data_IF_877703327504
#
_entry.id   IF_877703327504
#
_cell.length_a   1.000
_cell.length_b   1.000
_cell.length_c   1.000
_cell.angle_alpha   90.00
_cell.angle_beta   90.00
_cell.angle_gamma   90.00
#
_symmetry.space_group_name_H-M   'P 1'
#
loop_
_entity.id
_entity.type
_entity.pdbx_description
1 polymer ?
#
# COMPACT_ATOMS: atom_id res chain seq x y z
N UNK A 1 13.45 -18.17 -31.57
CA UNK A 1 13.69 -16.63 -31.89
C UNK A 1 15.00 -16.08 -31.73
N UNK A 2 15.70 -15.77 -32.37
CA UNK A 2 17.89 -15.98 -32.28
C UNK A 2 18.17 -14.61 -32.23
N UNK A 3 17.23 -13.92 -32.28
CA UNK A 3 17.24 -12.15 -32.24
C UNK A 3 17.02 -11.52 -30.86
N UNK A 4 16.14 -12.54 -30.33
CA UNK A 4 15.91 -11.94 -28.86
C UNK A 4 16.75 -12.47 -27.86
N UNK A 5 16.62 -13.76 -27.89
CA UNK A 5 18.35 -14.09 -27.19
C UNK A 5 19.67 -13.39 -27.01
N UNK A 6 20.11 -12.98 -28.62
CA UNK A 6 21.07 -12.12 -28.69
C UNK A 6 21.27 -10.71 -27.99
N UNK A 7 19.54 -10.11 -28.31
CA UNK A 7 19.07 -8.78 -27.37
C UNK A 7 19.52 -8.92 -25.99
N UNK A 8 18.60 -10.10 -25.31
CA UNK A 8 18.83 -10.56 -23.83
C UNK A 8 20.41 -10.59 -23.43
N UNK A 9 20.94 -11.04 -23.73
CA UNK A 9 22.41 -11.68 -23.35
C UNK A 9 23.34 -10.60 -23.64
N UNK A 10 23.31 -9.55 -24.86
CA UNK A 10 23.38 -8.13 -25.02
C UNK A 10 23.03 -6.92 -23.96
N UNK A 11 21.93 -6.94 -23.41
CA UNK A 11 21.39 -6.57 -22.41
C UNK A 11 22.29 -6.84 -21.03
N UNK A 12 21.88 -7.63 -20.28
CA UNK A 12 22.52 -8.92 -19.20
C UNK A 12 24.07 -8.68 -19.14
N UNK A 13 25.24 -8.21 -20.20
CA UNK A 13 26.39 -8.04 -20.23
C UNK A 13 26.51 -6.32 -20.12
N UNK A 14 25.25 -5.80 -20.49
CA UNK A 14 26.14 -4.04 -20.61
C UNK A 14 25.77 -3.73 -19.03
N UNK A 15 25.06 -4.49 -18.21
CA UNK A 15 24.32 -4.73 -17.31
C UNK A 15 25.37 -5.58 -16.35
N UNK A 16 26.19 -5.95 -16.77
CA UNK A 16 27.08 -6.45 -16.50
C UNK A 16 26.79 -7.69 -15.29
N UNK A 17 25.81 -8.54 -15.80
CA UNK A 17 24.87 -9.50 -15.50
C UNK A 17 25.12 -10.69 -15.63
N UNK A 18 26.45 -11.64 -15.05
CA UNK A 18 26.81 -13.26 -15.68
C UNK A 18 26.12 -14.63 -15.32
N UNK A 19 25.52 -13.99 -14.15
CA UNK A 19 24.85 -15.14 -13.42
C UNK A 19 23.30 -15.22 -13.10
N UNK A 20 22.92 -16.34 -12.57
CA UNK A 20 21.82 -16.17 -12.50
C UNK A 20 21.46 -15.57 -11.13
N UNK A 21 22.43 -15.96 -10.15
CA UNK A 21 22.68 -14.95 -8.52
C UNK A 21 22.60 -13.71 -9.19
N UNK A 22 23.41 -13.07 -9.75
CA UNK A 22 23.35 -11.25 -10.04
C UNK A 22 22.20 -11.08 -10.31
N UNK A 23 21.46 -11.86 -11.65
CA UNK A 23 20.10 -10.95 -12.11
C UNK A 23 19.39 -11.24 -10.85
N UNK A 24 18.77 -12.02 -9.76
CA UNK A 24 17.70 -12.16 -8.74
C UNK A 24 18.33 -11.03 -7.67
N UNK A 25 19.72 -11.16 -7.23
CA UNK A 25 20.69 -9.72 -6.58
C UNK A 25 20.15 -8.49 -7.16
N UNK A 26 20.02 -8.43 -8.58
CA UNK A 26 19.86 -6.96 -9.28
C UNK A 26 18.20 -6.98 -9.39
N UNK A 27 17.65 -7.84 -9.52
CA UNK A 27 15.99 -7.33 -9.33
C UNK A 27 15.46 -7.08 -8.11
N UNK A 28 16.23 -7.74 -6.82
CA UNK A 28 15.82 -7.44 -5.90
C UNK A 28 16.73 -6.14 -5.29
N UNK A 29 17.56 -5.92 -5.72
CA UNK A 29 18.13 -4.29 -4.90
C UNK A 29 17.39 -3.28 -5.88
N UNK A 30 17.10 -3.54 -7.30
CA UNK A 30 16.52 -2.85 -8.06
C UNK A 30 15.09 -2.47 -7.80
N UNK A 31 14.27 -3.72 -7.35
CA UNK A 31 12.97 -3.83 -6.91
C UNK A 31 13.05 -3.07 -5.70
N UNK A 32 14.07 -2.76 -4.65
CA UNK A 32 13.81 -2.27 -3.24
C UNK A 32 14.24 -0.48 -3.86
N UNK A 33 15.24 -0.46 -5.03
CA UNK A 33 15.28 1.21 -5.06
C UNK A 33 14.00 1.94 -5.51
N UNK A 34 13.05 1.09 -6.39
CA UNK A 34 12.01 1.53 -7.55
C UNK A 34 10.68 1.80 -6.22
N UNK A 35 11.12 0.84 -4.79
CA UNK A 35 9.38 1.07 -3.78
C UNK A 35 10.14 2.17 -3.39
N UNK A 36 11.66 2.35 -2.77
CA UNK A 36 12.17 3.65 -2.20
C UNK A 36 11.77 4.98 -2.81
N UNK A 37 12.13 5.32 -4.45
CA UNK A 37 11.37 6.18 -5.20
C UNK A 37 9.89 6.79 -4.62
N UNK A 38 9.08 5.46 -5.52
CA UNK A 38 7.89 5.41 -3.92
C UNK A 38 7.05 6.39 -2.74
N UNK A 39 7.76 5.56 -1.77
CA UNK A 39 8.02 6.15 -0.95
C UNK A 39 8.34 7.29 -0.64
N UNK A 40 9.26 7.94 -1.63
CA UNK A 40 10.12 9.44 -1.11
C UNK A 40 8.88 10.48 -2.01
N UNK A 41 8.29 9.76 -3.00
CA UNK A 41 7.44 10.99 -3.80
C UNK A 41 6.03 10.67 -2.87
N UNK A 42 5.55 9.69 -2.10
CA UNK A 42 4.09 10.06 -1.53
C UNK A 42 3.75 10.96 -0.36
N UNK A 43 4.95 10.87 0.34
CA UNK A 43 4.19 12.02 1.32
C UNK A 43 4.60 13.39 0.51
N UNK A 44 5.01 13.89 -0.27
CA UNK A 44 5.05 14.70 -1.24
C UNK A 44 3.91 14.86 -2.13
N UNK A 45 3.35 14.12 -2.92
CA UNK A 45 1.60 13.90 -3.54
C UNK A 45 0.89 14.07 -2.05
N UNK A 46 0.66 13.68 -0.84
CA UNK A 46 -0.13 14.15 0.22
C UNK A 46 -0.03 15.28 0.43
N UNK A 47 1.33 16.03 0.47
CA UNK A 47 1.23 17.44 1.10
C UNK A 47 0.65 18.12 -0.27
N UNK A 48 1.15 17.68 -1.00
CA UNK A 48 0.41 18.80 -2.73
C UNK A 48 -1.30 18.59 -2.60
N UNK A 49 -1.84 17.83 -2.38
CA UNK A 49 -2.85 17.12 -1.95
C UNK A 49 -3.84 18.08 -0.76
N UNK A 50 -3.30 18.37 0.24
CA UNK A 50 -3.56 18.81 1.53
C UNK A 50 -3.81 20.16 1.12
N UNK A 51 -2.60 21.05 0.23
CA UNK A 51 -2.14 22.62 -0.16
C UNK A 51 -3.66 22.68 -0.83
N UNK A 52 -3.71 21.71 -2.23
CA UNK A 52 -4.79 22.14 -2.76
C UNK A 52 -6.15 22.38 -2.22
N UNK A 53 -6.52 21.22 -1.11
CA UNK A 53 -7.23 21.02 -0.42
C UNK A 53 -7.24 22.36 0.51
N UNK A 54 -6.25 23.13 1.08
CA UNK A 54 -6.33 24.69 1.63
C UNK A 54 -6.72 25.28 0.79
N UNK A 55 -6.07 25.89 0.01
CA UNK A 55 -6.17 26.73 -1.21
C UNK A 55 -7.44 26.17 -1.73
N UNK A 56 -8.84 24.90 -1.83
CA UNK A 56 -9.85 25.27 -2.79
C UNK A 56 -10.59 25.85 -1.38
N UNK A 57 -10.40 25.25 -0.12
CA UNK A 57 -11.53 25.50 1.07
C UNK A 57 -11.40 26.95 1.10
N UNK A 58 -9.80 27.89 0.92
CA UNK A 58 -9.99 29.37 1.03
C UNK A 58 -10.86 29.70 0.00
N UNK A 59 -11.08 29.23 -1.16
CA UNK A 59 -11.88 30.08 -2.24
C UNK A 59 -13.39 29.84 -2.17
N UNK A 60 -13.84 28.64 -1.39
CA UNK A 60 -15.34 28.19 -1.32
C UNK A 60 -15.85 29.02 0.30
N UNK A 61 -14.64 29.34 0.99
CA UNK A 61 -14.97 30.11 2.49
C UNK A 61 -14.88 31.83 1.97
N UNK A 62 -14.64 31.80 0.52
CA UNK A 62 -14.60 33.71 0.53
C UNK A 62 -16.17 33.93 -0.58
N UNK A 63 -16.12 32.80 -1.31
CA UNK A 63 -17.46 32.71 -2.06
C UNK A 63 -18.61 32.32 -1.45
N UNK A 64 -18.98 31.46 -0.63
CA UNK A 64 -20.05 31.37 -0.09
C UNK A 64 -19.90 31.93 1.56
N UNK A 65 -19.04 33.04 1.66
CA UNK A 65 -19.11 33.77 2.94
C UNK A 65 -20.35 34.67 3.24
N UNK A 66 -21.27 35.22 2.24
CA UNK A 66 -22.32 36.01 2.05
C UNK A 66 -23.23 35.26 2.89
N UNK A 67 -23.29 34.38 1.83
CA UNK A 67 -24.65 33.48 2.06
C UNK A 67 -24.91 32.87 3.79
N UNK A 68 -23.62 31.80 4.12
CA UNK A 68 -23.13 31.56 5.32
C UNK A 68 -23.60 32.83 6.06
N UNK A 69 -23.21 34.06 6.23
CA UNK A 69 -23.21 35.30 6.96
C UNK A 69 -25.27 35.51 6.95
N UNK A 70 -25.76 35.58 6.03
CA UNK A 70 -26.95 35.58 5.99
C UNK A 70 -27.69 34.10 7.01
N UNK A 71 -27.16 32.61 6.66
CA UNK A 71 -27.89 31.71 7.22
C UNK A 71 -27.86 31.72 8.81
N UNK A 72 -26.55 32.34 9.11
CA UNK A 72 -26.26 32.74 10.67
C UNK A 72 -27.18 33.71 11.04
N UNK A 73 -27.96 34.42 10.59
CA UNK A 73 -28.88 35.75 10.94
C UNK A 73 -30.09 35.10 11.17
N UNK A 74 -30.36 34.48 10.60
CA UNK A 74 -31.81 33.27 10.86
C UNK A 74 -31.41 32.20 12.00
N UNK A 75 -32.99 32.86 12.95
CA UNK A 75 -32.81 32.67 14.68
C UNK A 75 -34.17 31.05 14.76
N UNK A 76 -35.15 31.59 13.90
CA UNK A 76 -35.94 30.71 13.45
C UNK A 76 -35.74 29.50 12.96
N UNK A 77 -35.70 28.07 13.43
CA UNK A 77 -35.44 27.31 13.15
C UNK A 77 -36.01 26.92 12.09
N UNK A 78 -37.83 26.69 11.50
CA UNK A 78 -37.92 26.21 10.32
C UNK A 78 -37.89 26.91 8.75
N UNK A 79 -37.13 28.16 9.15
CA UNK A 79 -36.88 28.68 8.47
C UNK A 79 -35.29 29.16 7.81
N UNK A 80 -34.75 28.55 9.14
CA UNK A 80 -32.96 28.33 8.80
C UNK A 80 -32.85 27.07 8.26
N UNK A 81 -33.44 25.91 8.84
CA UNK A 81 -33.51 24.43 8.02
C UNK A 81 -33.99 24.91 6.43
N UNK A 82 -34.92 25.54 6.17
CA UNK A 82 -35.38 25.89 4.68
C UNK A 82 -34.29 26.39 3.81
N UNK A 83 -33.75 27.30 4.13
CA UNK A 83 -32.62 28.21 3.84
C UNK A 83 -31.47 26.98 3.58
N UNK A 84 -31.13 26.57 4.29
CA UNK A 84 -30.10 25.09 4.21
C UNK A 84 -30.37 24.43 3.02
N UNK A 85 -31.76 23.98 2.68
CA UNK A 85 -31.89 23.23 1.30
C UNK A 85 -31.67 24.26 0.03
N UNK A 86 -32.67 25.54 0.39
CA UNK A 86 -32.37 26.08 -0.86
C UNK A 86 -30.85 26.54 -1.14
N UNK A 87 -29.84 26.57 -0.07
CA UNK A 87 -28.49 27.31 -0.58
C UNK A 87 -27.61 26.10 -0.06
N UNK A 88 -26.66 25.57 -0.77
CA UNK A 88 -26.00 24.82 -0.38
C UNK A 88 -24.48 24.64 -0.18
N UNK A 89 -24.60 26.34 -0.67
CA UNK A 89 -23.42 26.90 -0.44
C UNK A 89 -23.24 27.16 1.35
N UNK A 90 -23.78 27.03 2.31
CA UNK A 90 -24.33 27.00 3.45
C UNK A 90 -23.22 25.79 3.97
N UNK A 91 -23.26 24.37 3.78
CA UNK A 91 -22.63 23.15 3.45
C UNK A 91 -21.43 23.27 3.17
N UNK A 92 -21.39 23.90 1.77
CA UNK A 92 -19.94 24.41 1.63
C UNK A 92 -19.11 24.58 2.38
N UNK A 93 -19.57 25.76 2.92
CA UNK A 93 -18.94 26.68 3.81
C UNK A 93 -18.21 26.05 4.95
N UNK A 94 -19.21 25.26 5.68
CA UNK A 94 -19.14 24.52 6.92
C UNK A 94 -18.14 23.71 6.40
N UNK A 95 -18.01 22.95 5.67
CA UNK A 95 -17.21 22.32 5.22
C UNK A 95 -15.63 22.63 4.85
N UNK A 96 -15.75 23.53 4.24
CA UNK A 96 -14.35 24.62 4.04
C UNK A 96 -13.74 24.91 4.87
N UNK A 97 -14.81 25.44 6.16
CA UNK A 97 -14.16 26.02 7.54
C UNK A 97 -13.61 24.18 8.32
N UNK A 98 -14.08 23.85 8.31
CA UNK A 98 -14.12 22.74 9.05
C UNK A 98 -12.37 21.83 8.57
N UNK A 99 -12.38 21.90 7.37
CA UNK A 99 -10.97 21.39 6.75
C UNK A 99 -9.99 22.44 6.83
N UNK A 100 -10.09 23.67 6.93
CA UNK A 100 -9.35 24.84 7.33
C UNK A 100 -9.10 24.53 8.89
N UNK A 101 -9.65 24.00 9.75
CA UNK A 101 -9.19 23.79 11.04
C UNK A 101 -8.74 22.38 11.55
N UNK A 102 -8.65 21.40 10.56
CA UNK A 102 -7.57 20.31 10.75
C UNK A 102 -6.31 20.86 9.87
N UNK A 103 -5.85 21.56 9.40
CA UNK A 103 -4.50 22.49 9.16
C UNK A 103 -3.97 23.60 10.01
N UNK A 104 -4.05 23.63 11.18
CA UNK A 104 -3.98 24.67 11.99
C UNK A 104 -2.11 24.91 11.65
N UNK A 105 -1.40 24.34 11.22
CA UNK A 105 -0.14 24.93 10.78
C UNK A 105 0.13 25.50 9.43
N UNK A 106 -1.00 25.56 8.70
CA UNK A 106 -0.84 26.14 7.46
C UNK A 106 -2.13 27.44 7.44
N UNK A 107 -2.30 27.65 8.79
CA UNK A 107 -3.52 28.85 8.79
C UNK A 107 -2.46 29.87 8.55
N UNK A 108 -1.30 30.22 8.89
CA UNK A 108 -0.66 31.80 8.54
C UNK A 108 -0.14 31.61 7.54
N UNK A 109 0.37 30.95 6.75
CA UNK A 109 0.53 30.60 5.44
C UNK A 109 -0.06 31.61 4.14
N UNK A 110 0.58 32.18 3.48
CA UNK A 110 0.33 33.36 2.56
C UNK A 110 0.10 31.98 1.69
N UNK A 111 -1.08 32.66 0.45
CA UNK A 111 -1.43 31.78 -0.56
C UNK A 111 -0.04 31.69 -1.33
N UNK A 112 0.74 32.85 -1.54
CA UNK A 112 1.75 32.38 -2.18
C UNK A 112 2.73 31.40 -1.93
N UNK A 113 2.99 31.65 -0.54
CA UNK A 113 3.82 30.67 0.22
C UNK A 113 3.53 29.39 -0.06
N UNK A 114 1.94 28.79 -0.02
CA UNK A 114 1.61 27.48 -0.11
C UNK A 114 1.36 26.63 -1.77
N UNK A 115 1.77 27.90 -3.15
CA UNK A 115 1.79 27.55 -4.17
C UNK A 115 3.15 27.21 -4.39
N UNK A 116 4.16 28.47 -3.68
CA UNK A 116 5.63 27.83 -4.41
C UNK A 116 6.01 26.69 -3.12
N UNK A 117 5.81 26.44 -2.14
CA UNK A 117 5.93 25.00 -1.26
C UNK A 117 5.06 23.68 -2.96
N UNK A 118 3.60 23.80 -3.47
CA UNK A 118 3.21 23.29 -4.11
C UNK A 118 4.42 23.38 -5.47
N UNK A 119 4.82 24.40 -5.93
CA UNK A 119 5.95 23.96 -7.46
C UNK A 119 7.07 23.56 -7.22
N UNK A 120 7.48 23.79 -5.62
CA UNK A 120 8.81 22.99 -5.44
C UNK A 120 8.34 21.46 -5.26
N UNK A 121 7.41 21.00 -4.75
CA UNK A 121 6.57 19.62 -4.78
C UNK A 121 6.70 19.02 -5.71
N UNK A 122 6.05 19.98 -6.46
CA UNK A 122 6.37 18.57 -8.25
C UNK A 122 7.37 18.70 -9.12
N UNK A 123 8.29 19.90 -8.51
CA UNK A 123 9.59 19.72 -9.12
C UNK A 123 10.20 18.45 -8.44
N UNK A 124 10.24 18.48 -7.73
CA UNK A 124 10.89 17.28 -6.83
C UNK A 124 10.33 16.02 -7.20
N UNK A 125 8.44 15.88 -7.12
CA UNK A 125 8.13 14.79 -7.87
C UNK A 125 8.42 14.19 -8.99
N UNK A 126 8.75 15.33 -10.09
CA UNK A 126 8.49 15.11 -11.53
C UNK A 126 10.13 14.34 -11.93
N UNK A 127 11.49 14.86 -10.42
CA UNK A 127 12.84 14.47 -10.59
C UNK A 127 12.72 13.24 -10.06
N UNK A 128 12.02 12.76 -9.19
CA UNK A 128 12.05 11.93 -8.53
C UNK A 128 11.43 10.21 -9.31
N UNK A 129 10.51 10.92 -10.20
CA UNK A 129 9.76 9.95 -11.61
C UNK A 129 10.44 9.49 -12.33
N UNK A 130 11.88 10.37 -12.80
CA UNK A 130 12.38 9.84 -14.05
C UNK A 130 13.36 8.81 -13.61
N UNK A 131 14.33 8.72 -12.24
CA UNK A 131 14.76 7.46 -12.31
C UNK A 131 13.76 6.25 -11.96
N UNK A 132 12.78 6.37 -11.22
CA UNK A 132 11.78 5.73 -11.17
C UNK A 132 10.94 4.77 -12.08
N UNK A 133 10.42 5.71 -13.19
CA UNK A 133 10.89 5.32 -15.12
C UNK A 133 11.96 3.75 -15.72
N UNK A 134 12.75 4.88 -15.34
CA UNK A 134 14.46 3.92 -15.83
C UNK A 134 14.40 2.29 -15.04
N UNK A 135 13.91 2.34 -13.69
CA UNK A 135 14.00 1.58 -13.34
C UNK A 135 12.96 0.32 -13.41
N UNK A 136 11.64 0.78 -13.73
CA UNK A 136 10.48 0.28 -13.57
C UNK A 136 10.89 -0.64 -15.21
N UNK A 137 11.53 0.32 -16.34
CA UNK A 137 11.43 -0.47 -17.74
C UNK A 137 12.51 -1.62 -17.71
N UNK A 138 13.79 -1.03 -16.91
CA UNK A 138 14.66 -2.03 -16.67
C UNK A 138 14.28 -3.40 -15.64
N UNK A 139 13.54 -3.31 -14.62
CA UNK A 139 13.11 -4.59 -13.79
C UNK A 139 11.65 -5.18 -14.92
N UNK A 140 11.36 -4.56 -15.63
CA UNK A 140 10.33 -5.39 -16.81
C UNK A 140 11.36 -6.03 -17.60
N UNK A 141 12.30 -5.31 -18.66
CA UNK A 141 12.82 -6.36 -19.24
C UNK A 141 14.09 -7.35 -18.58
N UNK A 142 14.40 -7.54 -17.37
CA UNK A 142 14.59 -7.98 -16.68
C UNK A 142 13.71 -9.60 -15.68
N UNK A 143 12.68 -8.84 -15.60
CA UNK A 143 11.83 -9.94 -15.33
C UNK A 143 11.43 -10.77 -16.56
N UNK A 144 11.26 -10.47 -17.86
CA UNK A 144 11.24 -11.46 -19.08
C UNK A 144 12.67 -12.18 -18.96
N UNK A 145 13.51 -11.36 -19.07
CA UNK A 145 14.59 -12.67 -19.20
C UNK A 145 15.00 -13.52 -17.88
N UNK A 146 14.14 -13.45 -17.14
CA UNK A 146 14.49 -14.15 -15.50
C UNK A 146 13.45 -15.12 -15.77
N UNK A 147 12.27 -15.35 -16.48
CA UNK A 147 10.97 -15.97 -16.44
C UNK A 147 11.46 -16.85 -17.90
N UNK A 148 12.06 -16.56 -19.32
CA UNK A 148 13.19 -17.19 -20.11
C UNK A 148 14.17 -18.12 -19.57
N UNK A 149 14.92 -17.86 -18.84
CA UNK A 149 16.05 -18.44 -17.95
C UNK A 149 15.43 -19.38 -16.92
N UNK A 150 14.38 -19.54 -16.18
CA UNK A 150 13.92 -20.69 -15.52
C UNK A 150 13.29 -21.08 -16.38
N UNK A 151 12.96 -21.10 -17.89
CA UNK A 151 12.11 -22.27 -18.41
C UNK A 151 13.02 -22.97 -19.20
N UNK A 152 14.30 -22.33 -19.39
CA UNK A 152 15.22 -22.75 -19.93
C UNK A 152 16.67 -24.02 -19.51
N UNK A 153 16.26 -23.14 -18.12
CA UNK A 153 16.68 -24.17 -16.70
C UNK A 153 15.89 -24.73 -15.96
N UNK A 154 15.05 -25.92 -16.11
CA UNK A 154 14.25 -26.68 -15.60
C UNK A 154 15.01 -27.61 -14.32
N UNK A 155 15.20 -27.26 -12.96
CA UNK A 155 16.33 -27.95 -12.16
C UNK A 155 17.00 -27.23 -11.30
N UNK A 156 16.86 -25.95 -11.67
CA UNK A 156 17.87 -25.25 -10.48
C UNK A 156 17.07 -24.78 -9.77
N UNK A 157 16.15 -25.05 -9.15
CA UNK A 157 15.44 -24.68 -7.78
C UNK A 157 16.83 -25.06 -6.53
N UNK A 158 17.48 -23.96 -6.18
CA UNK A 158 17.04 -24.00 -4.78
C UNK A 158 16.31 -24.43 -4.14
N UNK A 159 15.84 -25.88 -3.72
CA UNK A 159 14.93 -26.41 -2.86
C UNK A 159 14.40 -25.81 -1.89
N UNK A 160 13.34 -24.39 -1.83
CA UNK A 160 12.70 -24.06 -1.03
C UNK A 160 11.20 -24.73 -1.69
N UNK A 161 11.16 -25.93 -2.26
CA UNK A 161 9.97 -26.44 -2.22
C UNK A 161 8.99 -26.31 -0.71
N UNK A 162 7.80 -26.08 -0.98
CA UNK A 162 7.06 -25.94 -0.04
C UNK A 162 6.43 -27.07 -0.13
N UNK A 163 6.65 -27.66 1.73
CA UNK A 163 6.47 -28.83 1.80
C UNK A 163 5.59 -29.76 1.35
N UNK A 164 5.65 -30.10 0.21
CA UNK A 164 4.92 -31.18 -0.57
C UNK A 164 4.16 -31.93 1.01
N UNK A 165 2.48 -31.15 0.20
CA UNK A 165 1.26 -31.38 1.32
C UNK A 165 1.10 -32.95 0.86
N UNK A 166 1.58 -33.79 1.28
CA UNK A 166 0.68 -35.30 1.29
C UNK A 166 -0.61 -35.04 1.59
N UNK A 167 -0.83 -36.09 0.83
CA UNK A 167 -2.89 -35.78 1.11
C UNK A 167 -2.97 -36.40 2.39
N UNK A 168 -3.85 -35.61 2.92
CA UNK A 168 -4.38 -35.42 4.28
C UNK A 168 -5.53 -36.44 4.39
N UNK A 169 -5.61 -37.28 3.83
CA UNK A 169 -6.51 -38.55 4.13
C UNK A 169 -5.79 -39.37 4.74
N UNK A 170 -4.57 -40.08 4.90
CA UNK A 170 -4.39 -40.80 5.66
C UNK A 170 -3.51 -40.39 7.41
N UNK A 171 -3.11 -39.19 7.28
CA UNK A 171 -2.50 -38.71 8.33
C UNK A 171 -3.77 -39.05 9.76
N UNK A 172 -4.95 -38.42 9.12
CA UNK A 172 -6.15 -38.97 9.97
C UNK A 172 -6.60 -39.42 10.70
N UNK A 173 -6.12 -40.64 9.76
CA UNK A 173 -6.90 -42.17 10.64
C UNK A 173 -5.81 -42.67 11.57
N UNK A 174 -4.43 -42.83 11.17
CA UNK A 174 -3.67 -42.92 12.69
C UNK A 174 -3.99 -42.20 13.71
N UNK A 175 -3.66 -40.78 13.67
CA UNK A 175 -4.43 -40.24 15.03
C UNK A 175 -5.62 -40.54 15.92
N UNK A 176 -6.91 -41.05 14.86
CA UNK A 176 -8.34 -41.68 15.46
C UNK A 176 -7.43 -42.67 16.43
N UNK A 177 -7.10 -43.47 16.23
CA UNK A 177 -6.73 -45.00 17.41
C UNK A 177 -5.81 -44.53 18.32
N UNK A 178 -4.97 -43.89 18.48
CA UNK A 178 -4.37 -43.00 19.35
C UNK A 178 -4.82 -42.51 20.66
N UNK A 179 -5.56 -41.83 20.10
CA UNK A 179 -7.21 -40.92 21.32
C UNK A 179 -7.80 -41.76 21.96
N UNK A 180 -8.07 -43.18 21.26
CA UNK A 180 -9.32 -44.03 22.15
C UNK A 180 -7.96 -44.92 22.68
N UNK A 181 -6.84 -45.63 22.78
CA UNK A 181 -6.08 -46.54 23.35
C UNK A 181 -5.66 -45.61 24.91
N UNK A 182 -5.88 -43.88 24.58
CA UNK A 182 -5.33 -43.30 26.22
C UNK A 182 -6.10 -43.16 26.90
N UNK A 183 -8.15 -43.05 26.44
CA UNK A 183 -8.78 -42.94 27.05
C UNK A 183 -8.92 -44.37 27.95
N UNK A 184 -9.40 -45.29 27.08
CA UNK A 184 -8.94 -47.11 28.55
C UNK A 184 -8.30 -47.13 29.63
N UNK A 185 -6.94 -46.21 28.88
CA UNK A 185 -5.75 -46.91 30.25
C UNK A 185 -6.07 -45.52 30.99
N UNK A 186 -6.40 -44.52 31.08
CA UNK A 186 -7.04 -43.33 32.56
C UNK A 186 -8.15 -44.07 33.38
N UNK A 187 -8.90 -44.84 32.40
CA UNK A 187 -10.34 -45.16 33.14
C UNK A 187 -9.75 -46.55 34.26
N UNK A 188 -8.89 -47.29 33.64
CA UNK A 188 -8.78 -48.27 34.53
C UNK A 188 -7.93 -48.20 35.84
N UNK A 189 -6.79 -47.37 35.38
CA UNK A 189 -6.06 -46.36 36.94
C UNK A 189 -6.73 -45.98 37.51
N UNK A 190 -8.21 -44.96 37.24
CA UNK A 190 -9.07 -44.55 38.94
C UNK A 190 -10.01 -45.34 39.15
N UNK A 191 -9.83 -46.65 38.79
CA UNK A 191 -10.67 -47.38 39.29
C UNK A 191 -10.37 -47.95 40.37
N UNK A 192 -9.01 -48.77 40.04
CA UNK A 192 -7.93 -49.46 41.21
C UNK A 192 -7.50 -48.51 42.56
N UNK A 193 -7.75 -47.12 42.36
CA UNK A 193 -7.40 -46.78 43.50
C UNK A 193 -8.24 -46.33 44.61
N UNK A 194 -9.87 -46.55 44.12
CA UNK A 194 -11.04 -46.29 45.19
C UNK A 194 -10.73 -47.57 45.61
N UNK A 195 -9.99 -48.61 45.90
CA UNK A 195 -10.34 -49.88 46.27
C UNK A 195 -9.19 -50.24 47.25
N UNK A 196 -8.44 -48.75 48.15
CA UNK A 196 -7.28 -49.46 48.92
C UNK A 196 -7.12 -48.37 49.84
N UNK A 197 -8.40 -47.89 50.04
CA UNK A 197 -8.90 -46.82 51.65
C UNK A 197 -9.69 -47.21 51.97
N UNK A 198 -9.70 -48.18 53.12
CA UNK A 198 -10.24 -48.93 53.98
C UNK A 198 -9.62 -49.31 55.21
#
# INVERSE_FOLDING_TARGET
DLKAVSEALSYLRQKGLSTVEDLEAFLESSGKSAADYRNQMKPKEARSKVIDGILASRTDCKECKAVYEKYQKIFFKKTKEKFKQEHPEVARYEKAVDYLAKHPDDKDKTKNELQQEQETLLSEIAELKVPLTEVQEDLKKLRDIRYWVRKATPGTEESKEPPKKQPIKEVLQDKADEKKAQRTAQAQTKHRQQDMEL
#
